data_IF_167102431284
#
_entry.id   IF_167102431284
#
_cell.length_a   1.000
_cell.length_b   1.000
_cell.length_c   1.000
_cell.angle_alpha   90.00
_cell.angle_beta   90.00
_cell.angle_gamma   90.00
#
_symmetry.space_group_name_H-M   'P 1'
#
loop_
_entity.id
_entity.type
_entity.pdbx_description
1 polymer ?
#
# COMPACT_ATOMS: atom_id res chain seq x y z
N UNK A 1 -26.91 88.96 4.29
CA UNK A 1 -26.54 89.30 3.34
C UNK A 1 -26.98 87.65 2.10
N UNK A 2 -27.27 88.26 0.97
CA UNK A 2 -27.34 87.53 -0.07
C UNK A 2 -26.21 86.60 -0.38
N UNK A 3 -26.52 85.24 -0.25
CA UNK A 3 -25.39 84.23 -0.48
C UNK A 3 -25.12 84.31 -1.97
N UNK A 4 -24.24 85.33 -2.73
CA UNK A 4 -24.31 85.05 -4.24
C UNK A 4 -23.10 84.19 -4.67
N UNK A 5 -23.23 82.92 -4.53
CA UNK A 5 -22.29 81.89 -4.82
C UNK A 5 -23.29 81.70 -6.17
N UNK A 6 -22.42 81.42 -7.45
CA UNK A 6 -23.07 80.97 -8.85
C UNK A 6 -22.07 80.37 -9.20
N UNK A 7 -22.53 79.48 -9.78
CA UNK A 7 -22.03 78.62 -10.48
C UNK A 7 -21.43 79.18 -11.82
N UNK A 8 -19.72 78.52 -12.04
CA UNK A 8 -18.71 78.81 -12.39
C UNK A 8 -18.84 77.65 -13.76
N UNK A 9 -19.24 78.24 -15.12
CA UNK A 9 -19.61 77.57 -16.17
C UNK A 9 -17.71 77.47 -17.06
N UNK A 10 -17.44 78.49 -16.94
CA UNK A 10 -16.57 78.56 -17.84
C UNK A 10 -15.20 78.52 -16.76
N UNK A 11 -13.79 77.85 -17.88
CA UNK A 11 -12.36 77.84 -16.84
C UNK A 11 -12.27 77.00 -16.04
N UNK A 12 -13.70 75.43 -16.04
CA UNK A 12 -13.29 74.66 -15.30
C UNK A 12 -11.91 73.97 -15.51
N UNK A 13 -11.02 73.78 -14.83
CA UNK A 13 -9.65 72.55 -14.96
C UNK A 13 -10.35 71.32 -15.33
N UNK A 14 -9.75 70.71 -16.77
CA UNK A 14 -10.28 70.00 -16.87
C UNK A 14 -9.11 68.90 -17.39
N UNK A 15 -7.92 69.24 -17.17
CA UNK A 15 -6.58 68.70 -17.92
C UNK A 15 -6.28 67.65 -17.60
N UNK A 16 -6.16 67.20 -15.85
CA UNK A 16 -6.55 65.99 -15.18
C UNK A 16 -7.81 65.53 -14.54
N UNK A 17 -7.92 64.56 -14.45
CA UNK A 17 -9.60 63.85 -13.73
C UNK A 17 -9.19 64.27 -12.35
N UNK A 18 -8.03 64.45 -11.87
CA UNK A 18 -8.10 64.98 -10.31
C UNK A 18 -8.71 66.15 -10.21
N UNK A 19 -8.75 66.75 -11.22
CA UNK A 19 -9.88 68.35 -10.88
C UNK A 19 -10.84 68.11 -10.36
N UNK A 20 -11.29 67.08 -10.95
CA UNK A 20 -12.96 67.11 -10.15
C UNK A 20 -13.23 65.55 -9.62
N UNK A 21 -12.24 64.68 -9.75
CA UNK A 21 -12.51 63.55 -8.81
C UNK A 21 -10.91 63.08 -8.05
N UNK A 22 -11.41 62.73 -6.87
CA UNK A 22 -10.39 62.94 -5.28
C UNK A 22 -9.89 61.09 -6.20
N UNK A 23 -8.17 61.16 -5.81
CA UNK A 23 -7.76 60.06 -5.90
C UNK A 23 -8.18 59.12 -5.27
N UNK A 24 -8.79 57.97 -4.38
CA UNK A 24 -8.70 57.07 -3.90
C UNK A 24 -7.53 56.32 -3.50
N UNK A 25 -6.60 56.40 -4.19
CA UNK A 25 -5.57 55.28 -4.09
C UNK A 25 -4.06 56.34 -3.35
N UNK A 26 -4.06 57.95 -3.32
CA UNK A 26 -3.73 58.94 -2.59
C UNK A 26 -2.34 58.99 -3.15
N UNK A 27 -2.20 58.82 -4.52
CA UNK A 27 -1.58 59.26 -5.08
C UNK A 27 -0.06 57.34 -5.34
N UNK A 28 -0.63 56.52 -4.84
CA UNK A 28 -0.06 55.70 -4.91
C UNK A 28 0.17 54.91 -6.22
N UNK A 29 -0.40 54.82 -7.06
CA UNK A 29 -0.99 54.05 -8.40
C UNK A 29 -0.21 55.27 -9.81
N UNK A 30 -0.11 56.61 -9.36
CA UNK A 30 0.28 57.62 -10.68
C UNK A 30 -0.87 58.44 -10.72
N UNK A 31 -0.29 59.53 -11.28
CA UNK A 31 -1.85 60.70 -12.04
C UNK A 31 -2.37 59.88 -13.32
N UNK A 32 -1.33 58.93 -14.06
CA UNK A 32 -2.39 58.40 -15.58
C UNK A 32 -3.33 57.65 -15.14
N UNK A 33 -4.88 58.09 -14.66
CA UNK A 33 -5.73 56.97 -14.53
C UNK A 33 -6.18 56.47 -15.78
N UNK A 34 -6.51 57.25 -16.62
CA UNK A 34 -6.55 56.52 -18.01
C UNK A 34 -5.75 55.08 -18.30
N UNK A 35 -4.87 54.73 -18.00
CA UNK A 35 -4.11 53.85 -17.56
C UNK A 35 -4.37 52.16 -17.15
N UNK A 36 -5.54 52.43 -16.34
CA UNK A 36 -6.44 51.28 -15.25
C UNK A 36 -7.99 51.56 -15.60
N UNK A 37 -7.82 52.53 -15.71
CA UNK A 37 -9.47 53.18 -15.63
C UNK A 37 -9.98 54.18 -16.95
N UNK A 38 -11.35 53.65 -17.80
CA UNK A 38 -12.08 53.89 -18.79
C UNK A 38 -13.04 55.04 -18.37
N UNK A 39 -13.45 56.31 -19.06
CA UNK A 39 -14.75 57.21 -18.74
C UNK A 39 -15.72 56.15 -18.83
N UNK A 40 -16.26 55.29 -19.86
CA UNK A 40 -16.83 54.64 -20.25
C UNK A 40 -17.54 53.30 -18.99
N UNK A 41 -16.24 53.17 -18.09
CA UNK A 41 -16.61 51.93 -17.04
C UNK A 41 -15.45 52.19 -16.12
N UNK A 42 -15.82 53.45 -15.08
CA UNK A 42 -14.55 53.20 -14.02
C UNK A 42 -14.62 52.00 -13.13
N UNK A 43 -15.40 51.66 -12.78
CA UNK A 43 -15.20 50.52 -12.05
C UNK A 43 -14.74 48.88 -12.35
N UNK A 44 -14.84 49.22 -13.79
CA UNK A 44 -14.19 47.84 -14.58
C UNK A 44 -12.83 47.16 -15.14
N UNK A 45 -11.97 47.21 -13.92
CA UNK A 45 -10.65 47.05 -14.37
C UNK A 45 -10.42 46.13 -15.07
N UNK A 46 -10.89 46.24 -15.98
CA UNK A 46 -10.93 44.62 -16.75
C UNK A 46 -9.57 44.51 -17.53
N UNK A 47 -8.92 44.29 -16.59
CA UNK A 47 -7.62 43.67 -16.64
C UNK A 47 -6.67 44.15 -18.01
N UNK A 48 -7.06 45.06 -19.00
CA UNK A 48 -6.56 45.56 -20.20
C UNK A 48 -5.38 45.99 -20.43
N UNK A 49 -5.19 47.12 -18.92
CA UNK A 49 -3.76 47.86 -19.01
C UNK A 49 -3.25 48.16 -17.87
N UNK A 50 -3.47 46.89 -16.87
CA UNK A 50 -2.58 46.79 -15.51
C UNK A 50 -1.67 45.29 -16.15
N UNK A 51 -0.25 45.67 -15.80
CA UNK A 51 0.92 45.26 -16.21
C UNK A 51 1.66 44.55 -14.77
N UNK A 52 1.09 43.20 -14.51
CA UNK A 52 1.61 42.78 -13.16
C UNK A 52 2.95 42.55 -13.65
N UNK A 53 3.36 42.33 -14.77
CA UNK A 53 5.32 41.55 -15.09
C UNK A 53 5.87 42.83 -14.84
N UNK A 54 5.69 43.99 -14.16
CA UNK A 54 6.33 45.32 -13.79
C UNK A 54 6.35 45.65 -12.54
N UNK A 55 5.55 44.51 -12.09
CA UNK A 55 5.45 44.79 -10.25
C UNK A 55 6.10 44.05 -9.90
N UNK A 56 6.57 44.01 -8.44
CA UNK A 56 7.22 43.29 -7.27
C UNK A 56 6.76 41.80 -7.21
N UNK A 57 5.77 41.39 -7.36
CA UNK A 57 4.86 40.32 -7.90
C UNK A 57 4.17 39.84 -9.37
N UNK A 58 4.70 39.59 -10.94
CA UNK A 58 4.42 39.47 -11.31
C UNK A 58 3.73 37.90 -11.46
N UNK A 59 2.60 38.03 -12.03
CA UNK A 59 1.53 37.07 -11.99
C UNK A 59 2.28 35.71 -13.19
N UNK A 60 1.63 34.20 -12.67
CA UNK A 60 2.98 33.29 -13.46
C UNK A 60 1.62 32.44 -13.20
N UNK A 61 1.75 31.37 -14.07
CA UNK A 61 0.97 30.16 -13.75
C UNK A 61 -0.59 30.24 -13.39
N UNK A 62 -1.29 29.67 -12.26
CA UNK A 62 -2.39 29.63 -12.22
C UNK A 62 -2.29 31.16 -11.41
N UNK A 63 -1.49 32.07 -10.97
CA UNK A 63 -1.82 33.19 -10.60
C UNK A 63 -2.22 34.19 -11.85
N UNK A 64 -1.75 34.10 -12.99
CA UNK A 64 -2.01 34.70 -14.06
C UNK A 64 -3.54 34.67 -14.28
N UNK A 65 -4.73 34.12 -13.66
CA UNK A 65 -5.97 33.91 -14.38
C UNK A 65 -6.90 34.60 -12.79
N UNK A 66 -6.08 34.54 -12.05
CA UNK A 66 -6.65 34.90 -10.52
C UNK A 66 -7.42 36.37 -10.59
N UNK A 67 -8.62 35.98 -9.96
CA UNK A 67 -9.37 37.33 -9.74
C UNK A 67 -8.33 38.84 -9.11
N UNK A 68 -8.61 39.91 -9.45
CA UNK A 68 -7.83 41.26 -8.47
C UNK A 68 -8.41 41.17 -7.24
N UNK A 69 -9.51 40.63 -6.61
CA UNK A 69 -10.12 41.00 -5.54
C UNK A 69 -9.90 39.62 -4.91
N UNK A 70 -9.24 38.84 -4.90
CA UNK A 70 -8.69 37.55 -4.35
C UNK A 70 -7.58 37.89 -3.73
N UNK A 71 -6.60 39.10 -4.36
CA UNK A 71 -5.11 39.65 -3.86
C UNK A 71 -5.50 40.72 -2.81
N UNK A 72 -6.36 41.78 -3.87
CA UNK A 72 -6.39 43.35 -3.32
C UNK A 72 -8.29 43.15 -2.91
N UNK A 73 -8.25 42.75 -1.14
CA UNK A 73 -9.05 43.06 -0.74
C UNK A 73 -9.35 44.44 -0.14
N UNK A 74 -10.46 45.08 0.17
CA UNK A 74 -11.18 46.32 1.01
C UNK A 74 -10.11 46.27 2.48
N UNK A 75 -9.54 44.84 2.87
CA UNK A 75 -8.82 45.13 4.18
C UNK A 75 -7.40 45.27 3.68
N UNK A 76 -7.03 44.66 2.62
CA UNK A 76 -5.64 44.76 2.57
C UNK A 76 -5.44 45.55 1.29
N UNK A 77 -4.84 46.80 1.45
CA UNK A 77 -4.55 47.88 0.69
C UNK A 77 -3.85 47.04 -0.80
N UNK A 78 -3.91 48.03 -1.76
CA UNK A 78 -3.41 47.37 -3.29
C UNK A 78 -2.25 47.22 -2.92
N UNK A 79 -1.36 48.22 -2.29
CA UNK A 79 0.27 47.60 -2.15
C UNK A 79 0.94 47.19 -0.73
N UNK A 80 0.01 46.90 0.11
CA UNK A 80 0.30 46.33 1.47
C UNK A 80 0.13 44.70 1.44
N UNK A 81 0.66 44.35 0.62
CA UNK A 81 0.31 42.56 0.29
C UNK A 81 2.02 42.35 0.37
N UNK A 82 2.13 41.14 1.77
CA UNK A 82 3.17 40.49 1.90
C UNK A 82 2.79 39.21 0.61
N UNK A 83 3.80 38.95 0.23
CA UNK A 83 4.29 37.82 -0.83
C UNK A 83 6.08 37.34 -1.09
N UNK A 84 5.99 37.17 0.41
CA UNK A 84 8.18 36.92 0.17
C UNK A 84 7.79 35.63 -0.06
N UNK A 85 6.83 34.45 1.00
CA UNK A 85 6.33 33.08 1.12
C UNK A 85 4.80 33.09 0.44
N UNK A 86 4.36 31.72 0.10
CA UNK A 86 3.71 31.27 -0.22
C UNK A 86 2.41 31.03 0.92
N UNK A 87 3.05 30.62 2.22
CA UNK A 87 2.57 31.00 3.47
C UNK A 87 1.76 32.53 3.55
N UNK A 88 2.00 33.15 2.48
CA UNK A 88 1.55 34.48 3.16
C UNK A 88 0.23 35.39 2.56
N UNK A 89 -0.18 34.28 1.97
CA UNK A 89 -1.67 33.97 1.40
C UNK A 89 -2.07 32.40 1.33
N UNK A 90 -1.32 31.45 0.98
CA UNK A 90 -1.77 29.95 1.28
C UNK A 90 -1.57 29.67 2.87
N UNK A 91 -2.66 28.97 3.53
CA UNK A 91 -2.66 28.17 4.32
C UNK A 91 -2.02 26.96 4.26
N UNK A 92 -0.66 26.25 4.98
CA UNK A 92 0.00 25.35 5.00
C UNK A 92 -1.01 24.13 4.75
N UNK A 93 -1.34 23.50 4.23
CA UNK A 93 -1.69 21.61 3.98
C UNK A 93 -1.90 21.24 4.90
N UNK A 94 0.04 20.93 4.96
CA UNK A 94 0.47 20.09 5.30
C UNK A 94 0.74 20.28 7.32
N UNK A 95 0.20 21.25 7.54
CA UNK A 95 0.02 21.45 9.17
C UNK A 95 1.28 21.44 9.60
N UNK A 96 2.43 22.04 9.06
CA UNK A 96 3.85 21.80 9.57
C UNK A 96 4.68 20.61 9.18
N UNK A 97 4.34 19.79 9.25
CA UNK A 97 5.02 18.45 8.54
C UNK A 97 6.41 18.00 7.89
N UNK A 98 6.49 19.20 7.33
CA UNK A 98 7.85 19.43 6.60
C UNK A 98 8.64 20.66 6.91
N UNK A 99 8.34 21.20 8.47
CA UNK A 99 9.10 22.71 8.85
C UNK A 99 10.62 21.74 9.54
N UNK A 100 10.92 21.02 9.32
CA UNK A 100 12.05 20.06 10.00
C UNK A 100 12.78 19.69 8.59
N UNK A 101 12.41 19.87 7.58
CA UNK A 101 13.29 19.82 6.13
C UNK A 101 14.61 20.88 6.00
N UNK A 102 15.17 20.60 5.67
CA UNK A 102 16.43 21.53 5.19
C UNK A 102 16.18 22.88 4.52
N UNK A 103 15.13 22.97 4.35
CA UNK A 103 14.71 24.58 3.44
C UNK A 103 13.30 25.20 4.30
N UNK A 104 13.02 24.47 5.58
CA UNK A 104 11.69 24.88 6.59
C UNK A 104 10.48 24.29 5.67
N UNK A 105 10.29 22.94 4.60
CA UNK A 105 9.12 23.27 4.28
C UNK A 105 9.01 24.30 2.97
N UNK A 106 10.25 24.89 2.46
CA UNK A 106 9.43 25.56 1.43
C UNK A 106 8.63 24.76 0.49
N UNK A 107 7.65 25.72 -0.36
CA UNK A 107 6.86 24.59 -0.69
C UNK A 107 7.11 25.14 -2.60
N UNK A 108 7.84 25.24 -2.90
CA UNK A 108 8.59 25.09 -3.86
C UNK A 108 9.63 24.17 -3.82
N UNK A 109 10.11 23.14 -3.25
CA UNK A 109 10.90 22.34 -3.20
C UNK A 109 9.86 21.28 -3.58
N UNK A 110 8.38 21.32 -3.74
CA UNK A 110 7.55 20.34 -4.34
C UNK A 110 6.60 20.58 -5.22
N UNK A 111 6.48 22.06 -5.04
CA UNK A 111 5.13 22.82 -6.05
C UNK A 111 5.32 23.82 -6.87
N UNK A 112 4.78 24.04 -7.56
CA UNK A 112 5.23 24.68 -8.54
C UNK A 112 3.93 26.37 -8.82
N UNK A 113 3.92 27.54 -9.21
CA UNK A 113 3.05 27.95 -9.99
C UNK A 113 1.98 27.94 -10.70
N UNK A 114 2.26 26.49 -11.33
CA UNK A 114 1.63 25.90 -12.45
C UNK A 114 0.25 25.10 -11.28
N UNK A 115 0.40 25.02 -10.61
CA UNK A 115 -0.53 23.99 -9.66
C UNK A 115 -0.15 23.58 -8.44
N UNK A 116 -0.40 22.96 -7.36
CA UNK A 116 -0.31 22.09 -6.08
C UNK A 116 -0.18 20.37 -6.50
N UNK A 117 -0.94 20.32 -7.84
CA UNK A 117 -0.87 18.74 -8.14
C UNK A 117 -1.06 18.68 -9.17
N UNK A 118 -0.15 17.56 -9.81
CA UNK A 118 0.65 16.79 -9.36
C UNK A 118 2.18 17.41 -8.35
N UNK A 119 2.41 17.08 -7.33
CA UNK A 119 3.63 17.67 -6.83
C UNK A 119 4.85 16.91 -7.80
N UNK A 120 5.68 17.75 -7.68
CA UNK A 120 6.83 17.60 -8.14
C UNK A 120 8.20 16.72 -7.48
N UNK A 121 7.55 16.07 -6.38
CA UNK A 121 7.64 15.20 -5.44
C UNK A 121 8.21 13.78 -6.23
N UNK A 122 9.37 13.65 -6.28
CA UNK A 122 9.66 12.08 -7.09
C UNK A 122 10.16 10.68 -6.00
N UNK A 123 9.50 9.47 -6.50
CA UNK A 123 10.63 8.74 -6.10
C UNK A 123 12.05 8.55 -6.10
N UNK A 124 12.97 9.47 -6.81
CA UNK A 124 14.05 9.51 -6.24
C UNK A 124 14.70 10.39 -5.44
N UNK A 125 13.82 11.22 -4.81
CA UNK A 125 13.78 12.11 -3.57
C UNK A 125 13.50 11.08 -2.61
N UNK A 126 12.18 10.14 -2.49
CA UNK A 126 11.01 9.09 -1.51
C UNK A 126 12.31 8.35 -0.97
N UNK A 127 13.34 7.84 -1.97
CA UNK A 127 15.10 7.08 -1.42
C UNK A 127 15.71 7.95 -0.41
N UNK A 128 15.61 9.09 -0.06
CA UNK A 128 16.24 9.93 0.95
C UNK A 128 15.13 10.28 1.89
N UNK A 129 13.93 10.34 2.12
CA UNK A 129 13.20 9.74 3.57
C UNK A 129 13.47 8.30 4.08
N UNK A 130 12.66 8.66 5.85
CA UNK A 130 13.06 7.70 6.47
C UNK A 130 12.38 6.47 6.47
N UNK A 131 11.66 6.31 4.66
CA UNK A 131 11.22 5.11 4.55
C UNK A 131 11.40 4.89 2.95
N UNK A 132 12.05 4.03 2.36
CA UNK A 132 12.96 4.37 0.78
C UNK A 132 11.99 3.14 0.71
N UNK A 133 11.48 3.67 -0.54
CA UNK A 133 10.55 2.80 -1.41
C UNK A 133 11.03 1.87 -2.12
N UNK A 134 10.83 0.44 -2.08
CA UNK A 134 11.30 -0.92 -2.26
C UNK A 134 10.17 -1.69 -2.90
N UNK A 135 10.55 -2.77 -3.74
CA UNK A 135 9.97 -3.56 -4.33
C UNK A 135 8.59 -3.49 -5.21
N UNK A 136 7.53 -4.03 -4.16
CA UNK A 136 6.08 -4.22 -4.43
C UNK A 136 6.02 -2.29 -4.22
N UNK A 137 6.02 -1.82 -3.06
CA UNK A 137 6.21 -0.63 -2.65
C UNK A 137 6.33 0.63 -3.74
N UNK A 138 7.28 0.57 -4.44
CA UNK A 138 7.28 1.25 -5.71
C UNK A 138 6.11 1.55 -7.01
N UNK A 139 5.31 0.54 -6.49
CA UNK A 139 4.23 0.42 -7.53
C UNK A 139 2.75 1.20 -7.04
N UNK A 140 2.90 1.51 -5.78
CA UNK A 140 1.58 1.73 -5.46
C UNK A 140 1.52 3.12 -5.37
N UNK A 141 0.17 4.07 -5.46
CA UNK A 141 0.30 5.18 -5.46
C UNK A 141 0.44 5.83 -3.88
N UNK A 142 0.65 6.87 -4.20
CA UNK A 142 1.39 8.01 -3.26
C UNK A 142 -0.18 8.26 -1.84
N UNK A 143 -1.11 8.09 -2.68
CA UNK A 143 -2.31 8.06 -1.89
C UNK A 143 -2.68 6.93 -0.62
N UNK A 144 -1.71 6.11 -1.09
CA UNK A 144 -2.32 4.52 -0.23
C UNK A 144 -1.89 4.48 1.00
N UNK A 145 -0.31 5.23 1.13
CA UNK A 145 0.11 5.58 2.29
C UNK A 145 0.03 7.32 3.01
N UNK A 146 -0.07 8.32 2.30
CA UNK A 146 0.07 9.72 2.52
C UNK A 146 -1.51 9.92 2.62
N UNK A 147 -2.84 8.79 2.81
CA UNK A 147 -3.82 9.70 2.93
C UNK A 147 -4.35 8.76 4.25
N UNK A 148 -5.01 9.51 5.27
CA UNK A 148 -4.96 8.93 6.74
C UNK A 148 -6.62 9.06 7.06
N UNK A 149 -7.07 8.81 8.20
CA UNK A 149 -8.10 9.51 8.62
C UNK A 149 -7.88 9.74 10.28
N UNK A 150 -8.24 11.10 10.74
CA UNK A 150 -8.20 11.69 11.95
C UNK A 150 -9.17 11.01 12.81
N UNK A 151 -9.32 11.25 14.08
CA UNK A 151 -9.80 10.08 15.22
C UNK A 151 -11.69 10.56 14.88
N UNK A 152 -12.09 11.41 14.15
CA UNK A 152 -13.32 11.81 13.90
C UNK A 152 -14.15 10.87 12.11
N UNK A 153 -12.63 10.53 11.81
CA UNK A 153 -12.80 9.50 10.57
C UNK A 153 -13.09 10.30 9.65
N UNK A 154 -12.53 11.62 9.07
CA UNK A 154 -12.06 12.35 8.34
C UNK A 154 -10.74 12.28 7.66
N UNK A 155 -11.03 12.19 5.91
CA UNK A 155 -9.28 12.08 5.53
C UNK A 155 -8.79 13.40 5.77
N UNK A 156 -7.72 12.86 5.72
CA UNK A 156 -6.56 13.79 6.37
C UNK A 156 -5.12 13.13 5.77
N UNK A 157 -4.57 14.47 5.04
CA UNK A 157 -3.13 13.46 4.72
C UNK A 157 -1.96 13.30 5.72
N UNK A 158 -1.65 12.56 5.86
CA UNK A 158 -0.22 12.11 6.74
C UNK A 158 1.21 12.19 6.27
N UNK A 159 1.86 12.70 6.72
CA UNK A 159 3.67 12.46 5.75
C UNK A 159 4.50 12.25 7.14
N UNK A 160 3.65 11.85 8.13
CA UNK A 160 4.83 11.98 9.22
C UNK A 160 4.54 10.29 10.12
N UNK A 161 5.26 9.70 9.88
CA UNK A 161 4.94 8.20 10.45
C UNK A 161 5.85 8.17 11.74
N UNK A 162 5.49 7.47 12.73
CA UNK A 162 6.18 7.37 14.05
C UNK A 162 6.20 6.01 13.81
N UNK A 163 6.04 5.02 13.06
CA UNK A 163 7.12 3.31 13.02
C UNK A 163 6.71 3.39 11.46
N UNK A 164 7.75 2.34 11.17
CA UNK A 164 8.13 1.91 9.82
C UNK A 164 8.23 0.45 10.04
N UNK A 165 7.60 -0.58 10.77
CA UNK A 165 7.39 -1.86 11.07
C UNK A 165 6.44 -2.65 10.02
N UNK A 166 6.79 -3.42 8.89
CA UNK A 166 5.41 -4.08 8.51
C UNK A 166 4.39 -3.89 9.37
N UNK A 167 4.04 -4.59 10.26
CA UNK A 167 2.82 -4.68 11.55
C UNK A 167 2.46 -3.12 11.30
N UNK A 168 3.38 -1.89 11.22
CA UNK A 168 2.59 -0.55 11.75
C UNK A 168 1.18 -0.65 10.30
N UNK A 169 1.54 -1.15 9.02
CA UNK A 169 0.38 -0.73 8.21
C UNK A 169 -0.16 -2.21 7.50
N UNK A 170 0.64 -3.31 7.62
CA UNK A 170 -0.26 -4.66 6.90
C UNK A 170 -0.66 -5.45 8.67
N UNK A 171 -1.91 -5.47 8.22
CA UNK A 171 -2.03 -6.51 9.16
C UNK A 171 -1.50 -7.87 9.05
N UNK A 172 -1.06 -8.50 9.93
CA UNK A 172 -0.80 -9.87 10.14
C UNK A 172 -1.62 -11.04 10.09
N UNK A 173 -1.56 -11.75 9.10
CA UNK A 173 -2.47 -12.75 8.90
C UNK A 173 -2.45 -13.99 9.18
N UNK A 174 -1.21 -14.60 10.10
CA UNK A 174 -0.89 -15.28 10.79
C UNK A 174 -1.72 -15.29 12.20
N UNK A 175 -1.92 -13.94 12.82
CA UNK A 175 -2.82 -13.96 13.68
C UNK A 175 -1.70 -14.08 15.04
N UNK A 176 -0.07 -13.52 15.17
CA UNK A 176 0.67 -13.72 16.05
C UNK A 176 0.78 -15.00 16.23
N UNK A 177 0.78 -16.39 15.22
CA UNK A 177 1.12 -17.71 15.12
C UNK A 177 2.51 -17.75 15.09
N UNK A 178 3.50 -17.06 14.54
CA UNK A 178 4.87 -17.40 13.59
C UNK A 178 5.64 -16.14 14.67
N UNK A 179 5.00 -15.58 15.74
CA UNK A 179 6.26 -14.28 16.37
C UNK A 179 6.77 -14.89 16.76
N UNK A 180 7.34 -16.14 17.35
CA UNK A 180 8.25 -17.12 18.06
C UNK A 180 8.95 -17.24 16.81
N UNK A 181 9.01 -17.72 15.98
CA UNK A 181 9.57 -18.06 14.68
C UNK A 181 10.22 -16.68 14.07
N UNK A 182 10.22 -16.05 14.38
CA UNK A 182 10.53 -14.56 13.77
C UNK A 182 11.84 -13.94 14.31
N UNK A 183 13.15 -13.28 14.15
CA UNK A 183 13.61 -12.81 14.42
C UNK A 183 13.07 -11.21 14.89
N UNK A 184 14.41 -10.25 14.87
CA UNK A 184 14.18 -8.82 14.91
C UNK A 184 13.95 -8.20 13.36
N UNK A 185 14.17 -9.50 12.21
CA UNK A 185 13.92 -8.28 11.36
C UNK A 185 12.43 -8.84 10.80
N UNK A 186 11.37 -9.60 11.97
CA UNK A 186 10.12 -9.66 12.10
C UNK A 186 9.68 -10.41 10.85
N UNK A 187 8.42 -9.53 9.92
CA UNK A 187 8.81 -10.33 8.39
C UNK A 187 9.28 -10.69 7.54
N UNK A 188 10.45 -9.83 7.32
CA UNK A 188 11.37 -10.53 6.59
C UNK A 188 12.09 -11.36 6.68
N UNK A 189 12.01 -12.01 7.71
CA UNK A 189 12.63 -13.51 7.92
C UNK A 189 12.10 -14.66 6.95
N UNK A 190 11.17 -14.55 6.89
CA UNK A 190 10.10 -15.25 5.46
C UNK A 190 9.61 -14.47 4.81
N UNK A 191 9.23 -13.53 4.70
CA UNK A 191 8.90 -12.66 3.27
C UNK A 191 10.15 -11.79 3.04
N UNK A 192 9.59 -11.50 1.57
CA UNK A 192 10.34 -10.35 1.15
C UNK A 192 9.25 -9.18 0.18
N UNK A 193 9.78 -7.94 0.15
CA UNK A 193 9.25 -6.62 -0.15
C UNK A 193 8.83 -7.09 -1.65
N UNK A 194 9.82 -7.71 -2.73
CA UNK A 194 10.14 -7.65 -3.78
C UNK A 194 8.71 -8.68 -4.65
N UNK A 195 8.41 -10.11 -3.23
CA UNK A 195 7.81 -11.10 -3.84
C UNK A 195 7.11 -11.70 -2.66
N UNK A 196 6.18 -10.72 -2.08
CA UNK A 196 5.61 -11.43 -0.68
C UNK A 196 5.30 -12.52 -0.47
N UNK A 197 4.39 -13.38 -1.90
CA UNK A 197 4.32 -14.71 -1.66
C UNK A 197 4.90 -16.00 -1.86
N UNK A 198 6.22 -15.56 -2.46
CA UNK A 198 7.90 -15.88 -2.13
C UNK A 198 7.83 -16.36 -0.94
N UNK A 199 7.77 -17.10 0.30
CA UNK A 199 8.08 -17.43 1.01
C UNK A 199 9.14 -18.54 1.22
N UNK A 200 9.91 -17.92 2.60
CA UNK A 200 11.67 -18.73 2.79
C UNK A 200 11.59 -19.01 3.95
N UNK A 201 10.76 -20.05 4.27
CA UNK A 201 10.71 -20.86 5.17
C UNK A 201 11.19 -22.51 4.74
N UNK A 202 12.50 -23.16 5.85
CA UNK A 202 12.79 -24.14 5.79
C UNK A 202 12.44 -25.32 6.58
N UNK A 203 11.59 -25.96 6.57
CA UNK A 203 10.41 -27.13 6.94
C UNK A 203 11.53 -28.09 7.09
N UNK A 204 12.81 -28.05 6.97
CA UNK A 204 14.16 -29.37 7.66
C UNK A 204 13.94 -28.75 8.92
N UNK A 205 14.14 -27.92 9.55
CA UNK A 205 14.03 -26.76 10.91
C UNK A 205 12.58 -27.56 11.58
N UNK A 206 11.39 -28.44 11.46
CA UNK A 206 11.06 -28.62 11.96
C UNK A 206 9.94 -30.18 12.00
N UNK A 207 9.29 -30.43 12.57
CA UNK A 207 9.16 -31.96 13.13
C UNK A 207 8.76 -32.93 11.38
N UNK A 208 8.45 -32.23 10.57
CA UNK A 208 8.44 -32.31 9.42
C UNK A 208 8.52 -31.83 8.13
N UNK A 209 9.96 -32.76 7.59
CA UNK A 209 10.82 -31.88 6.56
C UNK A 209 9.83 -32.32 5.28
N UNK A 210 10.07 -31.30 4.10
CA UNK A 210 8.93 -31.76 3.00
C UNK A 210 10.16 -31.90 2.28
N UNK A 211 9.52 -33.40 1.52
CA UNK A 211 10.11 -34.28 0.92
C UNK A 211 9.43 -34.72 -0.75
N UNK A 212 10.20 -35.06 -1.03
CA UNK A 212 9.30 -36.02 -2.54
C UNK A 212 8.19 -34.84 -3.02
N UNK A 213 6.67 -35.16 -3.12
CA UNK A 213 5.43 -35.25 -3.46
C UNK A 213 5.40 -34.05 -2.49
N UNK A 214 5.52 -33.51 -1.14
CA UNK A 214 5.16 -32.82 -0.38
C UNK A 214 6.20 -31.30 -0.09
N UNK A 215 6.99 -31.57 -0.85
CA UNK A 215 8.25 -30.62 -1.53
C UNK A 215 7.31 -29.38 -1.98
N UNK A 216 6.55 -29.73 -3.07
CA UNK A 216 6.07 -28.95 -4.25
C UNK A 216 3.93 -28.72 -3.38
N UNK A 217 3.84 -28.98 -2.49
CA UNK A 217 2.54 -28.76 -1.81
C UNK A 217 2.20 -27.81 -1.42
N UNK A 218 1.12 -27.27 -1.65
CA UNK A 218 0.66 -25.51 -1.32
C UNK A 218 0.88 -25.74 0.13
N UNK A 219 1.21 -24.36 0.85
CA UNK A 219 1.18 -24.14 2.50
C UNK A 219 -0.25 -24.64 2.71
N UNK A 220 -1.59 -24.10 2.36
CA UNK A 220 -2.74 -24.45 2.56
C UNK A 220 -3.39 -25.58 2.73
N UNK A 221 -2.70 -26.66 2.51
CA UNK A 221 -3.06 -28.18 2.01
C UNK A 221 -2.93 -28.42 3.37
N UNK A 222 -1.84 -28.13 4.15
CA UNK A 222 -1.31 -28.84 5.51
C UNK A 222 -1.61 -27.30 6.48
N UNK A 223 -1.95 -26.35 6.46
CA UNK A 223 -1.51 -24.98 7.08
C UNK A 223 -2.91 -24.63 7.18
N UNK A 224 -4.19 -25.42 7.12
CA UNK A 224 -5.41 -24.68 7.32
C UNK A 224 -6.67 -25.36 8.44
N UNK A 225 -7.18 -24.22 8.98
CA UNK A 225 -8.13 -25.03 10.30
C UNK A 225 -8.96 -25.22 9.41
N UNK A 226 -10.21 -26.34 9.33
CA UNK A 226 -10.95 -26.87 9.46
C UNK A 226 -12.29 -25.84 9.21
N UNK A 227 -13.07 -25.29 8.35
CA UNK A 227 -13.84 -24.32 7.66
C UNK A 227 -15.39 -24.97 7.75
N UNK A 228 -16.58 -24.14 7.56
CA UNK A 228 -17.85 -24.57 7.03
C UNK A 228 -17.56 -24.59 5.57
N UNK A 229 -18.18 -25.81 4.83
CA UNK A 229 -18.10 -25.80 3.40
C UNK A 229 -19.10 -24.37 3.23
N UNK A 230 -17.44 -24.16 2.17
CA UNK A 230 -17.92 -22.91 1.48
C UNK A 230 -17.18 -21.33 1.59
N UNK A 231 -16.69 -21.83 3.40
CA UNK A 231 -16.13 -20.96 4.06
C UNK A 231 -14.71 -20.73 3.06
N UNK A 232 -13.69 -19.41 3.50
CA UNK A 232 -12.21 -19.39 2.52
C UNK A 232 -11.90 -19.93 4.08
N UNK A 233 -10.88 -20.90 3.59
CA UNK A 233 -9.82 -21.75 4.81
C UNK A 233 -8.86 -20.35 5.80
N UNK A 234 -9.23 -20.20 7.18
CA UNK A 234 -8.12 -20.12 7.79
C UNK A 234 -7.24 -20.88 7.92
N UNK A 235 -5.89 -19.66 7.43
CA UNK A 235 -4.58 -20.07 7.41
C UNK A 235 -4.04 -20.44 9.09
N UNK A 236 -3.49 -21.44 8.90
CA UNK A 236 -2.59 -21.79 10.65
C UNK A 236 -1.43 -22.20 10.84
N UNK A 237 -0.04 -21.92 11.46
CA UNK A 237 1.20 -22.16 10.98
C UNK A 237 1.45 -23.17 12.35
N UNK A 238 1.07 -23.31 13.26
CA UNK A 238 1.10 -24.15 14.30
C UNK A 238 0.13 -24.95 14.01
N UNK A 239 0.39 -26.18 14.90
CA UNK A 239 -0.13 -27.45 14.72
C UNK A 239 -0.55 -28.39 13.91
N UNK A 240 0.34 -28.26 12.90
CA UNK A 240 -0.38 -28.84 11.62
C UNK A 240 0.28 -30.54 12.14
N UNK A 241 -0.22 -31.00 11.82
CA UNK A 241 -0.20 -32.79 11.67
C UNK A 241 1.17 -33.25 10.92
N UNK A 242 1.85 -34.33 11.98
CA UNK A 242 2.92 -34.60 11.23
C UNK A 242 3.23 -36.29 10.88
N UNK A 243 2.16 -37.15 11.64
CA UNK A 243 1.88 -38.00 11.24
C UNK A 243 1.24 -38.69 9.69
N UNK A 244 1.90 -39.69 8.74
CA UNK A 244 0.92 -40.29 7.15
C UNK A 244 -0.78 -40.55 7.95
N UNK A 245 -0.82 -41.13 8.49
CA UNK A 245 -2.23 -41.35 9.23
C UNK A 245 -2.95 -40.24 9.39
N UNK A 246 -2.53 -38.81 9.60
CA UNK A 246 -3.18 -37.46 10.24
C UNK A 246 -3.86 -36.93 8.51
N UNK A 247 -3.10 -37.18 7.76
CA UNK A 247 -3.86 -36.73 6.39
C UNK A 247 -4.02 -37.66 5.39
N UNK A 248 -3.32 -38.78 5.27
CA UNK A 248 -3.78 -39.65 4.39
C UNK A 248 -4.21 -41.32 5.06
N UNK A 249 -5.65 -41.56 4.39
CA UNK A 249 -6.59 -42.67 4.58
C UNK A 249 -5.42 -44.09 4.72
N UNK A 250 -4.95 -44.93 5.44
CA UNK A 250 -4.95 -46.13 5.21
C UNK A 250 -6.23 -47.08 4.64
N UNK A 251 -4.98 -47.25 3.57
CA UNK A 251 -5.66 -47.90 2.46
C UNK A 251 -5.54 -50.02 2.32
N UNK A 252 -4.84 -50.02 3.40
CA UNK A 252 -4.87 -51.30 4.05
C UNK A 252 -5.45 -51.87 5.16
N UNK A 253 -6.25 -50.61 5.56
CA UNK A 253 -7.35 -51.00 6.46
C UNK A 253 -7.25 -51.28 7.60
N UNK A 254 -5.72 -51.14 8.47
CA UNK A 254 -5.18 -51.86 9.49
C UNK A 254 -4.45 -53.09 9.45
N UNK A 255 -4.30 -53.81 8.16
CA UNK A 255 -3.86 -54.98 8.32
C UNK A 255 -2.35 -54.99 8.56
N UNK A 256 -1.71 -54.06 8.60
CA UNK A 256 -0.11 -53.67 9.19
C UNK A 256 -0.10 -53.46 10.60
N UNK A 257 -1.32 -53.17 11.45
CA UNK A 257 -1.44 -52.49 12.42
C UNK A 257 -1.07 -53.62 13.84
N UNK A 258 -0.08 -52.88 15.10
CA UNK A 258 -0.42 -54.64 15.50
C UNK A 258 -0.97 -53.60 17.13
N UNK A 259 -2.06 -54.30 17.40
CA UNK A 259 -2.94 -53.73 18.25
C UNK A 259 -3.56 -52.17 17.90
N UNK A 260 -3.33 -51.00 18.77
CA UNK A 260 -3.96 -49.98 18.52
C UNK A 260 -2.99 -49.27 18.18
N UNK A 261 -1.48 -50.03 17.68
CA UNK A 261 -0.15 -48.86 17.04
C UNK A 261 -0.11 -48.87 15.51
N UNK A 262 -0.56 -48.04 14.97
CA UNK A 262 -0.30 -47.88 13.09
C UNK A 262 1.14 -48.15 13.32
N UNK A 263 1.41 -49.02 11.82
CA UNK A 263 3.04 -49.12 11.43
C UNK A 263 3.28 -47.95 11.07
N UNK A 264 4.43 -47.52 11.16
CA UNK A 264 4.88 -46.71 10.34
C UNK A 264 5.01 -46.88 8.84
N UNK A 265 4.42 -45.81 8.57
CA UNK A 265 4.19 -46.22 6.66
C UNK A 265 5.41 -46.04 5.92
N UNK A 266 6.31 -45.14 6.78
CA UNK A 266 7.94 -45.11 5.90
C UNK A 266 8.44 -46.31 5.91
N UNK A 267 8.08 -47.48 6.75
CA UNK A 267 8.80 -48.74 6.44
C UNK A 267 8.73 -49.59 5.40
N UNK A 268 7.13 -48.82 4.81
CA UNK A 268 7.14 -49.57 3.24
C UNK A 268 7.17 -48.32 2.11
N UNK A 269 7.18 -47.85 2.50
CA UNK A 269 6.60 -45.91 1.45
C UNK A 269 7.51 -45.47 1.67
N UNK A 270 7.66 -44.60 0.18
CA UNK A 270 8.59 -42.91 0.45
C UNK A 270 7.56 -41.95 0.15
N UNK A 271 7.90 -40.91 0.28
CA UNK A 271 7.11 -39.60 -0.15
C UNK A 271 7.46 -39.10 -0.76
N UNK A 272 8.55 -39.96 -1.96
CA UNK A 272 8.90 -39.48 -3.45
C UNK A 272 7.61 -40.52 -4.38
N UNK A 273 7.56 -41.58 -4.26
CA UNK A 273 6.74 -42.62 -4.64
C UNK A 273 5.74 -43.36 -3.82
N UNK A 274 4.80 -43.42 -3.62
CA UNK A 274 3.90 -43.56 -2.62
C UNK A 274 3.38 -45.44 -3.04
N UNK A 275 3.38 -45.50 -4.60
CA UNK A 275 3.04 -47.06 -4.93
C UNK A 275 3.95 -47.40 -4.73
N UNK A 276 5.64 -47.29 -4.82
CA UNK A 276 6.79 -48.49 -4.52
C UNK A 276 7.11 -48.66 -2.96
N UNK A 277 6.18 -49.76 -2.88
CA UNK A 277 6.62 -50.60 -1.59
C UNK A 277 8.00 -50.90 -1.34
N UNK A 278 9.10 -50.58 -0.65
CA UNK A 278 10.21 -51.27 -0.02
C UNK A 278 9.75 -52.73 1.06
N UNK A 279 8.89 -53.36 0.99
CA UNK A 279 8.60 -54.56 1.24
C UNK A 279 9.14 -55.83 0.82
N UNK A 280 9.91 -56.29 2.22
CA UNK A 280 11.12 -57.55 1.83
C UNK A 280 10.46 -58.98 2.51
N UNK A 281 9.84 -59.99 1.54
CA UNK A 281 9.09 -61.12 1.98
C UNK A 281 9.96 -61.85 2.74
N UNK A 282 11.37 -61.68 2.52
CA UNK A 282 12.67 -63.06 2.75
C UNK A 282 12.60 -62.54 4.50
N UNK A 283 12.91 -61.24 4.44
CA UNK A 283 12.82 -60.66 5.86
C UNK A 283 11.71 -60.57 7.16
N UNK A 284 10.34 -60.53 6.41
CA UNK A 284 9.42 -60.00 7.14
C UNK A 284 8.39 -60.45 7.18
N UNK A 285 7.88 -61.69 6.10
CA UNK A 285 6.98 -62.51 6.25
C UNK A 285 7.32 -64.32 6.65
N UNK A 286 6.26 -65.05 6.64
CA UNK A 286 6.64 -66.16 7.12
C UNK A 286 6.36 -67.46 5.43
N UNK A 287 6.43 -66.48 4.68
CA UNK A 287 6.71 -66.83 2.91
C UNK A 287 7.83 -66.13 2.62
N UNK A 288 9.25 -66.77 2.08
CA UNK A 288 10.06 -66.58 1.65
C UNK A 288 9.63 -66.58 -0.02
N UNK A 289 10.61 -65.44 -0.90
CA UNK A 289 10.25 -65.28 -2.31
C UNK A 289 11.23 -65.84 -3.01
N UNK A 290 11.57 -67.46 -3.43
CA UNK A 290 12.14 -67.90 -3.92
C UNK A 290 11.86 -68.53 -5.11
N UNK A 291 13.59 -68.69 -6.52
CA UNK A 291 13.17 -68.55 -7.32
C UNK A 291 12.16 -67.70 -8.49
N UNK A 292 11.64 -68.17 -9.08
CA UNK A 292 10.35 -67.43 -9.87
C UNK A 292 9.52 -66.16 -9.38
N UNK A 293 9.34 -66.75 -7.99
CA UNK A 293 8.15 -66.23 -6.95
C UNK A 293 9.02 -64.90 -7.19
N UNK A 294 9.97 -64.38 -6.93
CA UNK A 294 10.75 -63.15 -6.74
C UNK A 294 10.27 -61.95 -7.82
N UNK A 295 10.00 -62.70 -8.99
CA UNK A 295 9.20 -61.83 -10.09
C UNK A 295 7.94 -61.69 -10.35
N UNK A 296 7.07 -62.16 -9.76
CA UNK A 296 5.52 -62.43 -9.37
C UNK A 296 5.09 -60.98 -9.03
N UNK A 297 4.29 -60.35 -9.70
CA UNK A 297 3.83 -59.44 -8.95
C UNK A 297 3.31 -59.36 -7.82
N UNK A 298 2.39 -58.56 -7.22
CA UNK A 298 1.97 -58.85 -5.56
C UNK A 298 0.56 -59.05 -6.14
N UNK A 299 -0.26 -58.68 -6.84
CA UNK A 299 -1.47 -58.58 -7.04
C UNK A 299 -1.65 -60.34 -7.41
N UNK A 300 -0.88 -61.07 -7.72
CA UNK A 300 -1.13 -62.40 -8.62
C UNK A 300 -1.28 -63.13 -6.66
N UNK A 301 -0.78 -62.97 -5.53
CA UNK A 301 -1.21 -63.57 -4.54
C UNK A 301 -1.89 -62.56 -3.78
N UNK A 302 -1.45 -61.46 -3.25
CA UNK A 302 -2.64 -60.91 -2.69
C UNK A 302 -3.54 -60.16 -3.26
N UNK A 303 -4.74 -61.12 -3.57
CA UNK A 303 -5.84 -60.79 -4.70
C UNK A 303 -6.77 -59.87 -3.66
N UNK A 304 -7.92 -58.56 -5.01
CA UNK A 304 -8.35 -57.82 -4.37
C UNK A 304 -9.91 -57.93 -4.03
N UNK A 305 -9.71 -57.71 -2.84
CA UNK A 305 -11.45 -58.11 -1.94
C UNK A 305 -12.57 -56.84 -2.24
N UNK A 306 -13.84 -57.65 -2.01
CA UNK A 306 -14.68 -56.62 -2.60
C UNK A 306 -15.61 -56.91 -0.68
N UNK A 307 -16.35 -55.93 -0.32
CA UNK A 307 -17.04 -56.04 0.84
C UNK A 307 -18.31 -54.41 0.71
N UNK A 308 -18.89 -54.34 1.60
CA UNK A 308 -19.77 -53.06 1.81
C UNK A 308 -19.44 -52.15 1.91
N UNK A 309 -17.81 -51.60 2.25
CA UNK A 309 -16.99 -50.48 1.79
C UNK A 309 -15.96 -50.15 0.45
N UNK A 310 -16.11 -51.49 -0.25
CA UNK A 310 -15.78 -51.06 -1.45
C UNK A 310 -14.48 -52.18 -1.73
N UNK A 311 -13.40 -52.76 -2.83
CA UNK A 311 -12.52 -53.15 -2.97
C UNK A 311 -11.60 -52.61 -2.60
N UNK A 312 -10.01 -53.55 -1.51
CA UNK A 312 -9.05 -53.20 -1.36
C UNK A 312 -8.59 -54.45 -1.85
N UNK A 313 -7.12 -55.01 -1.30
CA UNK A 313 -5.92 -55.62 -1.48
C UNK A 313 -5.91 -56.69 0.32
N UNK A 314 -6.35 -57.30 0.00
CA UNK A 314 -6.05 -58.38 1.41
C UNK A 314 -4.63 -58.97 1.28
N UNK A 315 -4.11 -58.50 2.27
CA UNK A 315 -2.37 -58.81 2.57
C UNK A 315 -2.18 -59.87 3.96
N UNK A 316 -2.95 -59.88 4.47
CA UNK A 316 -2.88 -60.30 5.57
C UNK A 316 -4.72 -60.95 5.90
N UNK A 317 -4.62 -62.31 6.51
CA UNK A 317 -3.99 -63.68 6.56
C UNK A 317 -4.23 -63.98 5.09
N UNK A 318 -3.37 -64.51 4.31
CA UNK A 318 -3.04 -65.50 3.36
C UNK A 318 -3.57 -66.85 4.00
N UNK A 319 -4.40 -67.24 3.73
CA UNK A 319 -4.58 -68.78 3.61
C UNK A 319 -3.95 -69.86 2.95
#
# INVERSE_FOLDING_TARGET
GADTSYEQFKNVPHNACTNCHTDVHKGTLGENCESCHSPNDWHNLTGRNFDHSKTRYPLAGKHATVDCNKCHTAKKGRTDLKFTFCTDCHSDFHKGAFAQRTKKGACEECHTVKGFSPTNFTIAQHEKSDYPLRGAHLAIPCVTCHLGKDATGARISQFVFKKFECAYCHRDQHNGEVKKLVDKSGCETCHSVEIWSKVRFDHRQTKFALEGKHASTLCIKCHAKPVAKGAVPILTMIGAKSLCSDCHQDTHRGQFASGKKVTDCKSCHSPRDWHIATFDHDKTSKFPLEGSHKTVACVKCHLPTTDKSGTWVRYKPLD
#
